data_IF_775864388844
#
_entry.id   IF_775864388844
#
_cell.length_a   1.000
_cell.length_b   1.000
_cell.length_c   1.000
_cell.angle_alpha   90.00
_cell.angle_beta   90.00
_cell.angle_gamma   90.00
#
_symmetry.space_group_name_H-M   'P 1'
#
loop_
_entity.id
_entity.type
_entity.pdbx_description
1 polymer ?
#
# COMPACT_ATOMS: atom_id res chain seq x y z
N UNK A 1 -2.85 -2.80 -25.85
CA UNK A 1 -2.75 -2.17 -24.26
C UNK A 1 -2.61 -0.77 -24.06
N UNK A 2 -2.69 0.25 -25.17
CA UNK A 2 -2.70 1.62 -25.45
C UNK A 2 -3.49 2.31 -25.10
N UNK A 3 -4.23 1.95 -24.10
CA UNK A 3 -5.51 2.75 -23.36
C UNK A 3 -5.47 2.99 -21.65
N UNK A 4 -4.49 1.79 -21.32
CA UNK A 4 -4.39 2.54 -19.42
C UNK A 4 -3.86 3.55 -18.96
N UNK A 5 -4.10 4.44 -18.30
CA UNK A 5 -3.36 5.63 -18.00
C UNK A 5 -1.79 5.31 -17.51
N UNK A 6 -0.56 6.15 -17.51
CA UNK A 6 -0.25 5.65 -17.19
C UNK A 6 0.06 6.29 -15.52
N UNK A 7 0.62 5.23 -14.48
CA UNK A 7 1.09 5.70 -13.12
C UNK A 7 1.55 6.97 -12.96
N UNK A 8 0.88 8.00 -11.95
CA UNK A 8 2.09 8.95 -11.43
C UNK A 8 1.28 9.08 -10.25
N UNK A 9 2.39 9.33 -9.25
CA UNK A 9 2.13 9.64 -8.15
C UNK A 9 0.93 11.03 -7.84
N UNK A 10 1.48 11.83 -8.26
CA UNK A 10 -0.19 12.91 -8.84
C UNK A 10 -1.28 12.34 -9.31
N UNK A 11 -1.18 11.85 -9.80
CA UNK A 11 -2.77 10.89 -10.17
C UNK A 11 -2.97 10.41 -9.54
N UNK A 12 -2.14 9.31 -8.73
CA UNK A 12 -2.68 8.49 -7.02
C UNK A 12 -3.34 9.92 -6.09
N UNK A 13 -2.70 10.82 -5.82
CA UNK A 13 -3.40 11.25 -5.03
C UNK A 13 -4.46 11.84 -4.94
N UNK A 14 -4.53 12.03 -6.26
CA UNK A 14 -5.82 12.76 -6.86
C UNK A 14 -6.92 12.15 -7.21
N UNK A 15 -6.58 11.08 -7.30
CA UNK A 15 -7.63 9.21 -6.78
C UNK A 15 -8.15 8.92 -5.63
N UNK A 16 -6.94 9.20 -4.56
CA UNK A 16 -7.50 8.96 -3.46
C UNK A 16 -8.45 10.05 -2.60
N UNK A 17 -7.80 11.16 -3.10
CA UNK A 17 -9.07 12.22 -2.97
C UNK A 17 -10.17 12.37 -3.43
N UNK A 18 -10.38 11.95 -4.43
CA UNK A 18 -11.52 11.76 -4.61
C UNK A 18 -12.38 10.78 -4.31
N UNK A 19 -11.76 9.55 -4.09
CA UNK A 19 -12.61 8.56 -3.51
C UNK A 19 -13.48 9.42 -2.00
N UNK A 20 -12.57 10.01 -0.76
CA UNK A 20 -12.81 10.39 0.25
C UNK A 20 -13.88 11.51 -0.31
N UNK A 21 -13.72 12.45 -1.32
CA UNK A 21 -14.69 13.46 -1.17
C UNK A 21 -16.12 13.24 -1.77
N UNK A 22 -15.77 11.66 -2.52
CA UNK A 22 -17.34 10.83 -2.43
C UNK A 22 -17.77 10.05 -1.67
N UNK A 23 -17.18 9.76 -0.10
CA UNK A 23 -17.24 9.23 0.95
C UNK A 23 -17.02 8.42 1.47
N UNK A 24 -15.94 7.50 0.49
CA UNK A 24 -15.32 6.36 1.19
C UNK A 24 -14.66 7.05 1.99
N UNK A 25 -14.26 5.82 2.81
CA UNK A 25 -13.49 5.46 3.46
C UNK A 25 -11.59 4.36 2.99
N UNK A 26 -10.85 5.15 3.43
CA UNK A 26 -9.42 3.83 2.72
C UNK A 26 -9.08 3.58 3.99
N UNK A 27 -9.08 2.02 3.86
CA UNK A 27 -8.86 1.31 4.93
C UNK A 27 -7.47 -0.03 4.44
N UNK A 28 -7.25 0.04 5.31
CA UNK A 28 -6.46 -1.60 5.30
C UNK A 28 -6.79 -3.20 5.07
N UNK A 29 -6.61 -3.82 4.74
CA UNK A 29 -6.95 -5.29 4.27
C UNK A 29 -7.78 -5.49 6.12
N UNK A 30 -7.01 -5.77 6.83
CA UNK A 30 -7.39 -6.16 8.06
C UNK A 30 -8.80 -5.52 8.14
N UNK A 31 -9.15 -4.23 7.88
CA UNK A 31 -10.26 -4.26 8.54
C UNK A 31 -11.53 -4.78 7.46
N UNK A 32 -11.45 -5.97 6.76
CA UNK A 32 -12.48 -6.24 5.60
C UNK A 32 -13.55 -6.92 5.89
N UNK A 33 -13.35 -7.25 7.19
CA UNK A 33 -14.51 -8.10 7.66
C UNK A 33 -15.42 -7.38 8.91
N UNK A 34 -15.20 -6.49 9.13
CA UNK A 34 -15.43 -5.36 10.01
C UNK A 34 -17.28 -4.47 9.32
N UNK A 35 -17.90 -4.42 10.51
CA UNK A 35 -19.31 -4.11 9.83
C UNK A 35 -19.38 -2.53 9.76
N UNK A 36 -18.63 -2.01 8.42
CA UNK A 36 -18.63 -0.49 8.22
C UNK A 36 -20.09 -0.13 7.52
N UNK A 37 -20.64 1.34 8.04
CA UNK A 37 -21.85 1.61 7.98
C UNK A 37 -21.19 3.02 6.55
N UNK A 38 -20.33 2.67 6.15
CA UNK A 38 -19.67 3.72 4.70
C UNK A 38 -19.30 2.72 3.94
N UNK A 39 -19.10 3.38 2.85
CA UNK A 39 -18.13 2.52 1.27
C UNK A 39 -16.82 2.69 1.85
N UNK A 40 -16.32 1.45 1.48
CA UNK A 40 -15.02 1.29 1.42
C UNK A 40 -13.74 1.26 0.11
N UNK A 41 -12.74 1.79 0.59
CA UNK A 41 -11.63 1.45 -0.40
C UNK A 41 -10.58 0.80 0.07
N UNK A 42 -10.58 -0.36 0.09
CA UNK A 42 -9.35 -1.08 0.59
C UNK A 42 -7.96 -0.92 -0.39
N UNK A 43 -7.17 -0.32 0.78
CA UNK A 43 -5.52 0.02 -0.49
C UNK A 43 -4.94 -1.13 0.50
N UNK A 44 -4.38 -2.01 -1.04
CA UNK A 44 -3.01 -2.35 -0.73
C UNK A 44 -2.27 -2.80 -1.86
N UNK A 45 -1.01 -3.11 -1.32
CA UNK A 45 0.37 -2.98 -2.48
C UNK A 45 0.82 -4.27 -2.02
N UNK A 46 1.56 -4.99 -3.41
CA UNK A 46 2.39 -6.05 -3.42
C UNK A 46 3.78 -5.54 -3.89
N UNK A 47 4.70 -5.71 -3.23
CA UNK A 47 6.13 -5.12 -3.15
C UNK A 47 7.15 -5.91 -3.95
N UNK A 48 7.09 -6.32 -4.87
CA UNK A 48 7.80 -7.50 -5.51
C UNK A 48 9.17 -6.98 -5.69
N UNK A 49 9.59 -5.77 -6.07
CA UNK A 49 10.85 -5.54 -6.62
C UNK A 49 11.53 -4.39 -6.06
N UNK A 50 10.86 -3.28 -5.43
CA UNK A 50 11.46 -2.10 -4.78
C UNK A 50 10.77 -1.59 -4.33
N UNK A 51 11.05 -1.52 -2.72
CA UNK A 51 10.67 -1.27 -1.28
C UNK A 51 10.64 0.55 -1.81
N UNK A 52 11.79 0.96 -2.29
CA UNK A 52 11.47 2.51 -1.90
C UNK A 52 10.79 3.20 -2.28
N UNK A 53 9.61 3.05 -3.65
CA UNK A 53 8.65 3.88 -4.14
C UNK A 53 7.23 3.56 -3.08
N UNK A 54 7.59 2.71 -2.12
CA UNK A 54 6.03 2.70 -1.23
C UNK A 54 6.25 3.68 -0.12
N UNK A 55 7.48 4.11 0.18
CA UNK A 55 7.39 5.53 1.44
C UNK A 55 6.48 6.75 0.63
N UNK A 56 6.59 7.02 -0.81
CA UNK A 56 6.08 8.01 -1.43
C UNK A 56 4.49 7.68 -1.64
N UNK A 57 4.40 6.51 -2.11
CA UNK A 57 2.61 6.24 -1.67
C UNK A 57 2.62 5.93 -0.65
N UNK A 58 2.96 5.75 0.24
CA UNK A 58 2.35 5.70 1.90
C UNK A 58 2.18 7.21 2.49
N UNK A 59 2.96 8.06 2.30
CA UNK A 59 3.00 9.66 2.04
C UNK A 59 1.46 10.14 2.01
N UNK A 60 1.70 9.82 0.13
CA UNK A 60 0.14 10.44 -0.35
C UNK A 60 -0.94 9.57 0.60
N UNK A 61 -0.98 8.85 0.51
CA UNK A 61 -1.86 8.01 1.40
C UNK A 61 -2.45 8.20 2.88
N UNK A 62 -1.24 8.83 3.63
CA UNK A 62 -1.56 9.03 4.92
C UNK A 62 -1.98 10.19 5.01
N UNK A 63 -1.43 11.62 4.17
CA UNK A 63 -2.18 12.52 3.88
C UNK A 63 -3.54 12.88 2.96
N UNK A 64 -3.76 11.76 2.15
CA UNK A 64 -5.22 11.58 2.39
C UNK A 64 -5.94 10.85 3.33
N UNK A 65 -5.24 11.27 4.56
CA UNK A 65 -6.09 10.57 5.21
C UNK A 65 -6.26 9.06 5.70
N UNK A 66 -5.88 8.26 4.59
CA UNK A 66 -6.07 6.58 4.63
C UNK A 66 -5.06 5.80 5.27
N UNK A 67 -5.09 4.73 4.82
CA UNK A 67 -4.07 3.44 5.52
C UNK A 67 -4.06 2.31 4.65
N UNK A 68 -3.43 1.57 4.42
CA UNK A 68 -3.02 0.53 3.60
C UNK A 68 -1.92 -0.71 4.41
N UNK A 69 -1.92 -1.87 3.09
CA UNK A 69 -1.45 -3.34 4.18
C UNK A 69 -0.35 -2.59 2.61
N UNK A 70 0.85 -3.24 2.97
CA UNK A 70 2.12 -3.07 2.44
C UNK A 70 2.61 -4.62 1.99
N UNK A 71 2.65 -5.54 1.25
CA UNK A 71 3.16 -7.06 1.45
C UNK A 71 4.32 -7.16 0.79
N UNK A 72 4.89 -7.25 1.17
CA UNK A 72 6.86 -7.59 1.24
C UNK A 72 6.88 -9.25 0.73
N UNK A 73 7.07 -9.30 -0.41
CA UNK A 73 7.78 -10.47 -0.77
C UNK A 73 9.42 -11.24 -0.12
N UNK A 74 9.78 -11.86 0.35
CA UNK A 74 10.57 -12.10 0.99
C UNK A 74 11.53 -13.12 -0.25
N UNK A 75 10.84 -13.44 -1.28
CA UNK A 75 11.69 -14.11 -2.07
C UNK A 75 12.40 -13.22 -3.55
N UNK A 76 11.88 -12.01 -3.40
CA UNK A 76 11.83 -10.50 -4.15
C UNK A 76 13.53 -10.68 -4.50
N UNK A 77 13.85 -9.79 -5.71
CA UNK A 77 15.05 -9.38 -6.00
C UNK A 77 15.78 -8.08 -5.04
N UNK A 78 15.39 -8.32 -3.41
CA UNK A 78 15.92 -7.19 -2.39
C UNK A 78 15.66 -8.19 -1.49
N UNK A 79 16.77 -7.27 -0.24
CA UNK A 79 17.32 -8.12 0.80
C UNK A 79 16.18 -7.07 1.74
N UNK A 80 15.29 -7.77 2.34
CA UNK A 80 14.41 -7.13 3.53
C UNK A 80 15.03 -6.58 4.88
N UNK A 81 16.36 -7.80 5.28
CA UNK A 81 17.07 -7.60 6.34
C UNK A 81 18.22 -5.99 6.26
N UNK A 82 18.53 -5.71 4.95
CA UNK A 82 19.23 -4.76 4.42
C UNK A 82 18.67 -3.10 5.32
N UNK A 83 19.79 -2.75 6.03
CA UNK A 83 19.35 -1.31 6.58
C UNK A 83 18.54 -0.53 5.83
N UNK A 84 18.55 -0.19 5.05
CA UNK A 84 17.75 0.78 3.52
C UNK A 84 16.26 0.44 3.53
N UNK A 85 16.03 -0.79 3.52
CA UNK A 85 14.81 -1.40 3.32
C UNK A 85 13.94 -1.81 4.95
N UNK A 86 14.73 -2.31 5.82
CA UNK A 86 13.91 -1.81 7.50
C UNK A 86 13.57 -0.28 7.22
N UNK A 87 14.50 0.11 7.01
CA UNK A 87 13.83 2.24 6.89
C UNK A 87 12.45 2.26 6.59
N UNK A 88 12.15 1.16 5.17
CA UNK A 88 10.81 1.19 4.29
C UNK A 88 9.75 0.79 5.12
N UNK A 89 10.01 0.23 5.79
CA UNK A 89 8.96 -0.98 6.69
C UNK A 89 8.73 -0.31 7.76
N UNK A 90 9.68 0.43 8.52
CA UNK A 90 9.53 1.26 9.93
C UNK A 90 8.58 2.68 9.48
N UNK A 91 9.15 3.21 8.40
CA UNK A 91 8.31 4.61 7.86
C UNK A 91 7.00 4.20 7.59
N UNK A 92 6.54 3.20 7.08
CA UNK A 92 5.24 2.86 6.56
C UNK A 92 4.36 2.41 8.00
N UNK A 93 5.06 1.91 8.92
CA UNK A 93 4.37 1.65 10.10
C UNK A 93 3.96 3.08 10.61
N UNK A 94 5.19 3.95 11.05
CA UNK A 94 5.31 5.06 11.46
C UNK A 94 3.81 6.24 10.81
N UNK A 95 3.89 6.44 9.15
CA UNK A 95 3.19 6.60 8.61
C UNK A 95 1.35 6.09 9.04
N UNK A 96 1.52 5.07 9.61
CA UNK A 96 0.05 4.44 9.82
C UNK A 96 -0.32 3.24 9.51
N UNK A 97 0.31 2.52 8.32
CA UNK A 97 0.26 1.51 7.05
C UNK A 97 0.02 -0.05 8.25
N UNK A 98 -0.11 -0.60 7.31
CA UNK A 98 0.11 -2.10 7.81
C UNK A 98 0.83 -2.92 6.89
N UNK A 99 1.94 -4.10 7.45
CA UNK A 99 2.85 -4.31 6.98
C UNK A 99 2.41 -5.91 6.63
N UNK A 100 2.55 -6.45 5.63
CA UNK A 100 2.52 -7.98 5.61
C UNK A 100 3.20 -9.11 4.71
N UNK A 101 3.04 -9.77 4.54
CA UNK A 101 3.91 -11.16 4.18
C UNK A 101 3.11 -10.85 2.20
N UNK A 102 3.98 -10.90 1.67
CA UNK A 102 3.63 -11.24 0.25
C UNK A 102 3.96 -13.04 0.25
N UNK A 103 2.89 -13.26 0.09
CA UNK A 103 2.97 -14.85 0.36
C UNK A 103 3.17 -15.46 -1.16
N UNK A 104 4.41 -16.24 -1.18
CA UNK A 104 4.81 -16.99 -2.57
C UNK A 104 4.21 -18.32 -2.27
N UNK A 105 2.83 -18.56 -3.41
CA UNK A 105 2.79 -20.34 -3.23
C UNK A 105 3.43 -20.99 -4.04
N UNK A 106 4.52 -20.62 -4.94
CA UNK A 106 5.40 -21.22 -5.82
C UNK A 106 6.78 -21.75 -5.31
N UNK A 107 7.55 -20.81 -4.24
CA UNK A 107 8.69 -20.55 -3.31
C UNK A 107 7.98 -21.26 -2.00
N UNK A 108 7.03 -21.25 -1.48
CA UNK A 108 6.30 -22.02 -0.11
C UNK A 108 5.12 -22.86 -0.17
N UNK A 109 4.92 -24.04 0.57
CA UNK A 109 4.23 -25.11 0.35
C UNK A 109 2.95 -24.58 1.00
#
# INVERSE_FOLDING_TARGET
MDRLPRFSFQAYGALLNEFRRSGYQLLPVSTLLDELQTPVVYLRHDIDFFPQPALEMGRIESEAGGRATYYFLLSGPYNLFAAENRVVLHTLVKLGHEVGLHYDLKNYP
#
